data_IF_060938412252
#
_entry.id   IF_060938412252
#
_cell.length_a   1.000
_cell.length_b   1.000
_cell.length_c   1.000
_cell.angle_alpha   90.00
_cell.angle_beta   90.00
_cell.angle_gamma   90.00
#
_symmetry.space_group_name_H-M   'P 1'
#
loop_
_entity.id
_entity.type
_entity.pdbx_description
1 polymer ?
#
# COMPACT_ATOMS: atom_id res chain seq x y z
N UNK A 1 67.88 25.11 -3.87
CA UNK A 1 67.80 26.04 -5.01
C UNK A 1 66.47 25.65 -5.78
N UNK A 2 65.89 26.37 -6.41
CA UNK A 2 64.70 26.43 -7.37
C UNK A 2 64.16 25.13 -8.07
N UNK A 3 62.72 24.88 -7.94
CA UNK A 3 62.24 25.21 -9.17
C UNK A 3 61.55 23.39 -9.82
N UNK A 4 60.08 23.73 -9.79
CA UNK A 4 59.19 23.26 -11.28
C UNK A 4 59.21 21.82 -10.90
N UNK A 5 58.21 20.69 -10.91
CA UNK A 5 56.90 21.30 -11.51
C UNK A 5 55.90 20.37 -11.08
N UNK A 6 55.18 20.95 -10.45
CA UNK A 6 53.50 21.48 -10.89
C UNK A 6 52.69 19.90 -12.14
N UNK A 7 52.50 18.99 -11.65
CA UNK A 7 51.59 18.37 -12.32
C UNK A 7 51.53 17.01 -11.70
N UNK A 8 50.52 17.38 -10.20
CA UNK A 8 49.89 16.07 -9.08
C UNK A 8 48.94 16.69 -8.16
N UNK A 9 48.27 17.74 -8.72
CA UNK A 9 47.17 17.94 -8.07
C UNK A 9 45.70 18.48 -8.23
N UNK A 10 45.42 18.48 -9.30
CA UNK A 10 43.88 18.43 -9.53
C UNK A 10 44.01 17.47 -9.77
N UNK A 11 43.75 16.01 -9.71
CA UNK A 11 42.86 14.91 -9.82
C UNK A 11 42.42 14.15 -8.29
N UNK A 12 43.09 14.80 -7.11
CA UNK A 12 42.63 14.28 -5.97
C UNK A 12 41.61 15.06 -5.66
N UNK A 13 41.55 16.55 -6.04
CA UNK A 13 40.66 17.64 -5.36
C UNK A 13 39.50 17.50 -5.63
N UNK A 14 39.24 17.02 -7.19
CA UNK A 14 37.81 16.70 -8.18
C UNK A 14 37.45 15.66 -7.51
N UNK A 15 38.04 14.81 -6.94
CA UNK A 15 36.83 13.44 -6.33
C UNK A 15 36.93 13.63 -5.20
N UNK A 16 37.16 14.32 -4.41
CA UNK A 16 36.30 14.32 -2.95
C UNK A 16 35.08 15.54 -2.90
N UNK A 17 35.41 16.54 -3.68
CA UNK A 17 34.56 17.58 -3.71
C UNK A 17 33.28 16.86 -4.39
N UNK A 18 33.33 15.70 -5.39
CA UNK A 18 32.04 15.67 -6.40
C UNK A 18 31.55 14.41 -5.25
N UNK A 19 32.27 13.38 -4.37
CA UNK A 19 31.94 12.85 -3.49
C UNK A 19 30.84 13.60 -2.46
N UNK A 20 31.36 14.45 -1.80
CA UNK A 20 30.58 15.55 -0.43
C UNK A 20 29.56 16.02 -1.41
N UNK A 21 29.68 16.77 -2.49
CA UNK A 21 28.41 17.49 -3.16
C UNK A 21 27.21 16.33 -3.56
N UNK A 22 27.52 15.15 -3.94
CA UNK A 22 26.75 14.15 -4.19
C UNK A 22 25.95 13.72 -2.63
N UNK A 23 26.67 13.44 -1.56
CA UNK A 23 26.43 13.36 -0.29
C UNK A 23 25.56 13.93 0.45
N UNK A 24 25.81 15.09 0.27
CA UNK A 24 24.70 16.52 0.38
C UNK A 24 23.66 16.32 -0.17
N UNK A 25 23.78 15.96 -1.79
CA UNK A 25 22.62 15.91 -2.42
C UNK A 25 21.93 14.59 -2.10
N UNK A 26 22.34 13.70 -1.38
CA UNK A 26 21.76 12.31 -0.96
C UNK A 26 21.20 12.47 0.40
N UNK A 27 21.90 13.65 1.18
CA UNK A 27 21.06 14.09 2.48
C UNK A 27 19.83 15.02 1.94
N UNK A 28 19.36 15.83 1.16
CA UNK A 28 18.96 16.26 0.31
C UNK A 28 17.54 15.69 -0.40
N UNK A 29 17.85 14.18 -0.04
CA UNK A 29 16.82 13.39 -0.94
C UNK A 29 15.64 12.63 0.33
N UNK A 30 16.06 13.48 1.20
CA UNK A 30 14.88 12.20 2.53
C UNK A 30 14.87 13.43 3.56
N UNK A 31 14.66 14.58 3.23
CA UNK A 31 13.68 15.30 4.36
C UNK A 31 12.09 14.83 3.81
N UNK A 32 11.66 13.77 4.31
CA UNK A 32 10.37 14.07 4.88
C UNK A 32 9.22 15.16 3.99
N UNK A 33 8.71 15.07 3.13
CA UNK A 33 7.69 15.37 2.26
C UNK A 33 6.64 14.63 3.05
N UNK A 34 6.33 15.01 4.45
CA UNK A 34 5.15 15.30 4.71
C UNK A 34 4.67 16.18 4.09
N UNK A 35 4.07 15.52 2.47
CA UNK A 35 3.10 15.86 2.07
C UNK A 35 1.82 16.32 2.65
N UNK A 36 1.52 17.63 3.10
CA UNK A 36 0.29 17.81 4.13
C UNK A 36 -0.94 17.21 3.61
N UNK A 37 -1.42 16.27 3.91
CA UNK A 37 -2.85 15.87 3.15
C UNK A 37 -3.78 15.81 4.46
N UNK A 38 -3.20 16.53 5.09
CA UNK A 38 -3.80 17.42 6.51
C UNK A 38 -5.01 18.63 5.78
N UNK A 39 -5.97 18.61 4.98
CA UNK A 39 -6.76 19.35 5.06
C UNK A 39 -7.96 19.04 5.61
N UNK A 40 -8.50 20.29 6.27
CA UNK A 40 -9.80 20.43 7.17
C UNK A 40 -10.84 20.18 5.99
N UNK A 41 -11.64 19.02 6.12
CA UNK A 41 -13.16 19.04 6.13
C UNK A 41 -14.29 19.23 6.75
N UNK A 42 -14.47 20.36 7.59
CA UNK A 42 -15.24 20.81 8.36
C UNK A 42 -15.99 21.85 7.53
N UNK A 43 -17.27 20.97 7.50
CA UNK A 43 -18.16 22.14 6.30
C UNK A 43 -18.33 21.17 5.02
N UNK A 44 -17.73 20.29 4.95
CA UNK A 44 -17.72 19.86 3.32
C UNK A 44 -19.50 19.38 3.01
N UNK A 45 -19.60 19.33 2.07
CA UNK A 45 -20.89 18.81 1.80
C UNK A 45 -21.35 17.04 1.72
N UNK A 46 -21.85 16.65 2.48
CA UNK A 46 -21.83 15.23 2.80
C UNK A 46 -22.78 14.45 1.66
N UNK A 47 -21.91 13.98 1.10
CA UNK A 47 -21.99 12.90 -0.17
C UNK A 47 -21.61 11.74 -0.09
N UNK A 48 -22.27 11.05 0.63
CA UNK A 48 -20.82 9.50 0.90
C UNK A 48 -20.76 8.24 -0.35
N UNK A 49 -19.46 8.19 -0.26
CA UNK A 49 -18.60 7.84 -1.42
C UNK A 49 -17.87 6.41 -0.93
N UNK A 50 -18.23 5.23 -1.89
CA UNK A 50 -17.16 4.10 -1.77
C UNK A 50 -16.27 4.03 -2.28
N UNK A 51 -14.69 3.58 -1.32
CA UNK A 51 -13.87 3.75 -2.47
C UNK A 51 -13.25 1.95 -2.53
N UNK A 52 -12.30 2.13 -3.41
CA UNK A 52 -11.66 0.74 -4.10
C UNK A 52 -11.20 -0.20 -2.63
N UNK A 53 -11.24 0.61 -1.61
CA UNK A 53 -10.81 -0.24 -0.72
C UNK A 53 -11.21 -0.60 0.40
N UNK A 54 -13.00 -0.42 0.15
CA UNK A 54 -14.00 -1.02 0.79
C UNK A 54 -14.43 -0.12 1.75
N UNK A 55 -14.00 1.37 1.94
CA UNK A 55 -14.39 2.20 2.89
C UNK A 55 -15.38 3.27 2.52
N UNK A 56 -16.38 3.43 3.17
CA UNK A 56 -17.44 4.75 2.84
C UNK A 56 -16.91 5.78 3.35
N UNK A 57 -16.27 6.71 2.58
CA UNK A 57 -16.26 8.17 2.93
C UNK A 57 -17.42 9.09 2.46
N UNK A 58 -17.70 9.52 4.38
CA UNK A 58 -18.61 10.99 4.21
C UNK A 58 -18.93 12.36 3.32
N UNK A 59 -17.88 12.25 2.77
CA UNK A 59 -17.25 13.34 1.45
C UNK A 59 -16.38 13.36 1.22
N UNK A 60 -16.45 14.06 -0.35
CA UNK A 60 -15.05 14.18 -1.10
C UNK A 60 -13.97 14.81 -0.18
N UNK A 61 -14.19 15.53 0.22
CA UNK A 61 -13.20 15.80 0.74
C UNK A 61 -12.26 14.88 1.57
N UNK A 62 -13.07 14.35 2.28
CA UNK A 62 -12.72 12.92 3.38
C UNK A 62 -11.61 11.97 2.63
N UNK A 63 -12.57 11.98 1.12
CA UNK A 63 -12.18 11.01 0.38
C UNK A 63 -10.78 11.47 -0.46
N UNK A 64 -10.52 12.69 -0.71
CA UNK A 64 -8.90 13.11 -1.19
C UNK A 64 -8.14 13.27 -0.61
N UNK A 65 -8.03 13.58 0.91
CA UNK A 65 -7.53 13.29 2.19
C UNK A 65 -6.58 12.51 1.87
N UNK A 66 -7.93 11.27 1.89
CA UNK A 66 -7.30 9.38 1.45
C UNK A 66 -6.57 9.04 0.70
N UNK A 67 -7.02 9.45 -0.42
CA UNK A 67 -6.19 9.75 -2.17
C UNK A 67 -4.95 10.27 -1.87
N UNK A 68 -5.01 11.11 -1.30
CA UNK A 68 -3.19 11.80 -0.95
C UNK A 68 -2.69 10.98 -0.31
N UNK A 69 -2.93 10.08 0.65
CA UNK A 69 -1.85 8.89 1.16
C UNK A 69 -1.93 7.74 0.22
N UNK A 70 -2.81 7.35 -0.26
CA UNK A 70 -3.11 6.14 -0.77
C UNK A 70 -3.43 6.22 -2.52
N UNK A 71 -2.56 6.92 -3.44
CA UNK A 71 -3.20 7.04 -4.99
C UNK A 71 -3.69 6.07 -6.02
N UNK A 72 -3.71 5.32 -5.37
CA UNK A 72 -3.98 3.95 -6.12
C UNK A 72 -5.86 4.03 -6.07
N UNK A 73 -6.13 4.95 -4.73
CA UNK A 73 -7.95 4.78 -4.79
C UNK A 73 -8.90 5.47 -5.34
N UNK A 74 -9.63 4.33 -5.55
CA UNK A 74 -10.79 4.21 -6.48
C UNK A 74 -11.84 4.72 -5.95
N UNK A 75 -12.92 5.27 -6.35
CA UNK A 75 -14.43 6.14 -6.20
C UNK A 75 -15.72 5.80 -6.80
N UNK A 76 -16.26 5.42 -5.74
CA UNK A 76 -17.87 5.01 -6.82
C UNK A 76 -18.91 5.76 -5.89
N UNK A 77 -20.40 6.23 -6.17
CA UNK A 77 -20.85 7.45 -5.67
C UNK A 77 -21.97 6.66 -4.87
N UNK A 78 -21.98 6.83 -3.57
CA UNK A 78 -23.08 6.11 -2.57
C UNK A 78 -21.90 5.41 -1.47
N UNK A 79 -22.57 5.29 -0.27
CA UNK A 79 -21.80 4.11 0.70
C UNK A 79 -21.98 3.14 0.05
N UNK A 80 -20.36 2.28 0.39
CA UNK A 80 -20.63 0.95 0.08
C UNK A 80 -21.58 0.04 0.80
N UNK A 81 -22.72 -1.00 -0.49
CA UNK A 81 -23.26 -1.52 0.15
C UNK A 81 -22.84 -2.28 1.41
N UNK A 82 -23.79 -2.38 2.40
CA UNK A 82 -23.67 -2.90 3.69
C UNK A 82 -22.98 -4.62 3.59
N UNK A 83 -22.61 -5.19 2.43
CA UNK A 83 -21.14 -6.28 2.33
C UNK A 83 -20.28 -5.33 2.72
N UNK A 84 -19.36 -6.31 3.86
CA UNK A 84 -18.07 -6.35 3.86
C UNK A 84 -17.34 -6.29 2.69
N UNK A 85 -16.04 -5.87 3.09
CA UNK A 85 -15.30 -6.21 1.36
C UNK A 85 -14.62 -7.49 0.98
N UNK A 86 -14.56 -8.22 2.17
CA UNK A 86 -14.25 -9.47 2.03
C UNK A 86 -15.53 -10.22 1.03
N UNK A 87 -16.85 -9.95 1.41
CA UNK A 87 -18.33 -10.95 1.08
C UNK A 87 -18.59 -9.81 -0.79
N UNK A 88 -18.36 -8.83 -0.52
CA UNK A 88 -18.11 -7.63 -1.95
C UNK A 88 -17.23 -8.42 -2.94
N UNK A 89 -16.05 -8.91 -2.45
CA UNK A 89 -14.86 -9.43 -3.30
C UNK A 89 -15.32 -10.94 -3.45
N UNK A 90 -15.73 -11.41 -2.75
CA UNK A 90 -16.29 -13.37 -3.06
C UNK A 90 -17.10 -12.97 -4.22
N UNK A 91 -18.32 -12.23 -3.53
CA UNK A 91 -19.61 -12.01 -4.94
C UNK A 91 -18.68 -12.16 -6.56
N UNK A 92 -18.15 -10.94 -6.31
CA UNK A 92 -17.47 -10.68 -7.77
C UNK A 92 -16.49 -11.60 -8.38
N UNK A 93 -15.52 -12.41 -7.76
CA UNK A 93 -14.71 -13.77 -7.93
C UNK A 93 -15.80 -14.93 -7.88
N UNK A 94 -17.14 -15.59 -7.76
CA UNK A 94 -17.65 -16.23 -7.47
C UNK A 94 -18.28 -16.13 -9.30
N UNK A 95 -18.84 -14.50 -8.85
CA UNK A 95 -19.59 -14.76 -10.61
C UNK A 95 -18.84 -14.60 -11.86
N UNK A 96 -17.04 -14.26 -11.82
CA UNK A 96 -16.13 -14.58 -13.02
C UNK A 96 -15.63 -15.52 -13.05
N UNK A 97 -16.13 -16.58 -12.24
CA UNK A 97 -15.57 -18.06 -12.21
C UNK A 97 -15.45 -19.14 -12.78
N UNK A 98 -13.97 -18.18 -14.08
CA UNK A 98 -12.90 -19.00 -15.00
C UNK A 98 -12.11 -19.69 -13.32
N UNK A 99 -11.93 -21.16 -13.65
CA UNK A 99 -11.41 -22.06 -13.15
C UNK A 99 -9.97 -21.32 -12.41
N UNK A 100 -9.58 -20.61 -12.21
CA UNK A 100 -8.13 -20.22 -11.88
C UNK A 100 -8.19 -18.77 -10.93
N UNK A 101 -9.41 -18.55 -10.68
CA UNK A 101 -9.18 -17.44 -9.64
C UNK A 101 -9.39 -17.20 -8.19
N UNK A 102 -8.62 -16.77 -7.97
CA UNK A 102 -8.68 -16.52 -6.38
C UNK A 102 -10.22 -15.89 -6.03
N UNK A 103 -10.92 -16.63 -4.82
CA UNK A 103 -11.96 -16.41 -3.79
C UNK A 103 -11.99 -16.18 -2.62
N UNK A 104 -12.19 -15.68 -2.01
CA UNK A 104 -11.56 -15.07 -0.58
C UNK A 104 -12.78 -15.20 0.39
N UNK A 105 -12.13 -16.26 1.28
CA UNK A 105 -12.81 -16.75 2.75
C UNK A 105 -13.09 -15.60 3.50
N UNK A 106 -14.92 -15.33 3.64
CA UNK A 106 -15.14 -14.77 4.80
C UNK A 106 -15.63 -15.20 5.90
N UNK A 107 -15.07 -14.46 7.08
CA UNK A 107 -15.91 -14.39 8.43
C UNK A 107 -17.48 -14.16 8.32
N UNK A 108 -18.67 -15.05 9.05
CA UNK A 108 -19.47 -14.57 9.33
C UNK A 108 -19.84 -12.94 9.52
N UNK A 109 -18.75 -12.61 10.47
CA UNK A 109 -18.95 -10.77 10.56
C UNK A 109 -18.61 -10.03 9.48
N UNK A 110 -17.96 -10.71 8.48
CA UNK A 110 -17.98 -10.18 7.14
C UNK A 110 -16.44 -9.79 7.03
N UNK A 111 -15.54 -10.31 8.01
CA UNK A 111 -14.04 -9.75 7.98
C UNK A 111 -13.31 -11.14 6.94
N UNK A 112 -12.15 -11.04 6.57
CA UNK A 112 -11.18 -11.67 6.18
C UNK A 112 -10.97 -13.12 6.71
N UNK A 113 -11.46 -14.61 7.06
CA UNK A 113 -10.56 -15.62 7.46
C UNK A 113 -9.37 -15.45 7.74
N UNK A 114 -8.48 -15.47 8.81
CA UNK A 114 -6.84 -15.28 8.73
C UNK A 114 -6.73 -16.27 8.40
N UNK A 115 -7.31 -17.39 7.37
CA UNK A 115 -6.27 -18.49 6.18
C UNK A 115 -6.93 -18.00 5.04
N UNK A 116 -6.56 -17.13 4.03
CA UNK A 116 -6.69 -18.03 2.80
C UNK A 116 -6.17 -18.55 2.21
N UNK A 117 -6.32 -19.63 1.12
CA UNK A 117 -6.44 -20.24 0.35
C UNK A 117 -6.34 -20.07 -1.26
N UNK A 118 -5.47 -20.75 -2.12
CA UNK A 118 -5.83 -20.62 -3.79
C UNK A 118 -5.98 -22.07 -4.09
N UNK A 119 -7.01 -22.28 -3.85
CA UNK A 119 -7.44 -24.02 -4.59
C UNK A 119 -6.42 -23.91 -5.95
N UNK A 120 -5.75 -23.07 -7.00
CA UNK A 120 -5.64 -23.85 -7.86
C UNK A 120 -4.03 -23.83 -8.01
N UNK A 121 -4.11 -23.24 -7.05
CA UNK A 121 -2.04 -23.34 -6.60
C UNK A 121 -1.48 -23.85 -5.55
N UNK A 122 -2.54 -24.19 -4.59
CA UNK A 122 -2.52 -24.90 -3.61
C UNK A 122 -1.48 -23.81 -2.62
N UNK A 123 -1.49 -22.57 -2.69
CA UNK A 123 -0.92 -21.55 -1.61
C UNK A 123 -2.01 -21.23 -0.69
N UNK A 124 -1.69 -21.14 0.47
CA UNK A 124 -2.36 -20.59 1.56
C UNK A 124 -1.39 -19.71 2.27
N UNK A 125 -2.06 -18.38 3.01
CA UNK A 125 -1.01 -17.33 3.46
C UNK A 125 -2.05 -17.15 4.51
N UNK A 126 -1.64 -16.15 5.79
CA UNK A 126 -2.44 -15.82 7.14
C UNK A 126 -2.68 -13.99 6.35
N UNK A 127 -4.15 -13.15 6.84
CA UNK A 127 -4.27 -11.99 6.75
C UNK A 127 -4.64 -11.81 7.60
N UNK A 128 -4.49 -10.33 7.82
CA UNK A 128 -5.53 -9.58 8.79
C UNK A 128 -6.82 -9.79 8.57
N UNK A 129 -8.03 -9.02 9.38
CA UNK A 129 -9.31 -8.74 9.39
C UNK A 129 -9.80 -8.24 8.26
N UNK A 130 -9.23 -7.03 8.16
CA UNK A 130 -9.22 -6.48 6.71
C UNK A 130 -8.69 -6.39 5.33
N UNK A 131 -8.13 -8.18 5.29
CA UNK A 131 -7.41 -8.83 4.15
C UNK A 131 -6.13 -8.43 4.01
N UNK A 132 -5.29 -7.78 4.39
CA UNK A 132 -3.72 -7.65 4.10
C UNK A 132 -3.02 -8.96 5.06
N UNK A 133 -2.03 -9.65 3.93
CA UNK A 133 -1.41 -10.73 4.04
C UNK A 133 -0.35 -10.58 4.87
N UNK A 134 -0.07 -11.46 5.85
CA UNK A 134 0.96 -11.17 6.82
C UNK A 134 2.37 -12.33 6.49
N UNK A 135 3.06 -11.57 5.99
CA UNK A 135 4.65 -11.61 5.77
C UNK A 135 5.43 -12.82 6.19
N UNK A 136 5.88 -14.22 5.62
CA UNK A 136 6.30 -15.03 6.20
C UNK A 136 5.67 -16.12 6.29
N UNK A 137 3.99 -15.95 5.88
CA UNK A 137 3.07 -17.22 6.45
C UNK A 137 2.54 -17.66 5.56
N UNK A 138 2.81 -17.86 4.54
CA UNK A 138 2.46 -18.21 3.16
C UNK A 138 3.04 -19.87 2.97
N UNK A 139 2.19 -20.81 2.94
CA UNK A 139 2.65 -22.04 3.04
C UNK A 139 2.05 -22.84 1.29
N UNK A 140 2.62 -24.01 0.65
CA UNK A 140 2.07 -24.91 -0.29
C UNK A 140 1.34 -26.05 0.33
N UNK A 141 0.24 -26.28 0.00
CA UNK A 141 -0.57 -27.69 0.34
C UNK A 141 -0.55 -27.63 1.83
N UNK A 142 -0.30 -26.95 2.56
CA UNK A 142 -0.50 -27.11 3.69
C UNK A 142 -1.11 -25.46 4.16
N UNK A 143 -1.95 -25.26 5.91
CA UNK A 143 -2.50 -24.60 6.31
C UNK A 143 -1.35 -23.87 7.31
N UNK A 144 -1.49 -22.65 6.96
CA UNK A 144 -0.13 -21.56 7.85
C UNK A 144 -0.92 -21.92 9.39
N UNK A 145 0.04 -22.05 10.41
CA UNK A 145 -0.52 -21.24 11.57
C UNK A 145 -0.16 -20.09 11.84
N UNK A 146 -1.72 -18.87 11.83
CA UNK A 146 -1.46 -17.75 12.35
C UNK A 146 -2.08 -17.56 13.50
N UNK A 147 -1.25 -16.83 14.33
CA UNK A 147 -1.09 -15.99 15.36
C UNK A 147 -2.03 -15.11 15.51
N UNK A 148 -3.59 -15.36 15.80
CA UNK A 148 -4.66 -14.64 16.17
C UNK A 148 -4.26 -13.20 16.51
N UNK A 149 -4.37 -11.97 15.33
CA UNK A 149 -3.87 -10.41 15.82
C UNK A 149 -5.31 -10.36 16.42
#
# INVERSE_FOLDING_TARGET
>A
LRGYFLLSSCCLFFLHSFSFALFLLLQFLRVDQDKECNMDCTGAPQKPLCASDGRTFTSRCEFLRAKCRDSQLEVSRGPCKDTSRCVAEKKYTEQQAKKQVFVPVCNPDGTYSEVQCHSYTGYCWCVTPNGRPISGSSVVNKKPRCQGG
#
